data_IF_196069293097
#
_entry.id   IF_196069293097
#
_cell.length_a   1.000
_cell.length_b   1.000
_cell.length_c   1.000
_cell.angle_alpha   90.00
_cell.angle_beta   90.00
_cell.angle_gamma   90.00
#
_symmetry.space_group_name_H-M   'P 1'
#
loop_
_entity.id
_entity.type
_entity.pdbx_description
1 polymer ?
#
# COMPACT_ATOMS: atom_id res chain seq x y z
N UNK A 1 -9.36 14.30 2.82
CA UNK A 1 -9.78 15.46 3.44
C UNK A 1 -10.94 16.17 4.31
N UNK A 2 -11.78 16.77 3.26
CA UNK A 2 -12.99 17.23 3.46
C UNK A 2 -13.52 16.60 4.55
N UNK A 3 -14.33 15.36 4.44
CA UNK A 3 -14.78 14.59 5.52
C UNK A 3 -14.32 14.09 6.92
N UNK A 4 -13.06 14.38 6.73
CA UNK A 4 -12.33 14.52 7.61
C UNK A 4 -12.71 15.53 8.63
N UNK A 5 -12.76 16.67 8.54
CA UNK A 5 -13.13 18.16 8.55
C UNK A 5 -14.39 18.29 8.87
N UNK A 6 -15.15 17.49 7.91
CA UNK A 6 -16.60 17.52 8.28
C UNK A 6 -17.19 16.57 9.73
N UNK A 7 -15.95 16.22 10.44
CA UNK A 7 -17.24 15.04 11.30
C UNK A 7 -17.07 13.60 11.21
N UNK A 8 -16.57 13.26 10.07
CA UNK A 8 -17.70 12.21 9.67
C UNK A 8 -16.32 10.76 9.88
N UNK A 9 -16.85 10.09 10.24
CA UNK A 9 -16.44 8.55 10.34
C UNK A 9 -15.71 8.07 9.25
N UNK A 10 -14.43 8.17 8.98
CA UNK A 10 -13.64 7.44 7.29
C UNK A 10 -12.76 6.30 8.16
N UNK A 11 -12.76 5.99 9.70
CA UNK A 11 -11.87 5.14 9.32
C UNK A 11 -11.88 3.83 8.46
N UNK A 12 -13.12 3.36 7.89
CA UNK A 12 -13.13 1.75 6.67
C UNK A 12 -12.42 2.72 5.78
N UNK A 13 -12.49 3.98 5.44
CA UNK A 13 -12.58 4.26 3.76
C UNK A 13 -10.68 4.84 3.69
N UNK A 14 -10.36 4.98 5.29
CA UNK A 14 -9.05 5.17 5.25
C UNK A 14 -8.10 3.46 5.12
N UNK A 15 -8.55 2.77 5.77
CA UNK A 15 -7.95 1.53 6.19
C UNK A 15 -8.35 1.08 4.10
N UNK A 16 -9.32 0.83 3.39
CA UNK A 16 -9.35 0.16 2.59
C UNK A 16 -8.41 1.24 1.62
N UNK A 17 -8.80 2.47 1.24
CA UNK A 17 -7.18 3.07 0.72
C UNK A 17 -5.94 2.38 0.63
N UNK A 18 -5.64 3.02 1.75
CA UNK A 18 -4.11 2.12 2.68
C UNK A 18 -3.72 0.26 1.55
N UNK A 19 -5.00 0.01 2.22
CA UNK A 19 -4.69 -1.47 1.08
C UNK A 19 -4.93 -1.68 -0.17
N UNK A 20 -5.45 -0.77 -0.73
CA UNK A 20 -5.54 -0.74 -2.19
C UNK A 20 -4.68 0.49 -2.97
N UNK A 21 -4.19 1.71 -2.44
CA UNK A 21 -2.82 1.80 -2.58
C UNK A 21 -1.00 1.41 -2.91
N UNK A 22 -1.36 0.32 -1.84
CA UNK A 22 0.15 -0.19 -1.45
C UNK A 22 -0.02 -1.39 -1.96
N UNK A 23 -0.89 -2.44 -2.75
CA UNK A 23 -1.32 -3.51 -3.40
C UNK A 23 -1.11 -2.78 -4.47
N UNK A 24 -1.39 -1.87 -5.13
CA UNK A 24 -0.96 -0.96 -6.17
C UNK A 24 0.45 -0.51 -6.48
N UNK A 25 0.76 -0.24 -5.71
CA UNK A 25 1.99 0.07 -5.56
C UNK A 25 3.12 -1.05 -5.63
N UNK A 26 3.20 -1.84 -4.97
CA UNK A 26 3.98 -3.40 -4.95
C UNK A 26 3.93 -3.79 -6.36
N UNK A 27 2.99 -3.64 -7.14
CA UNK A 27 2.25 -4.74 -8.26
C UNK A 27 3.15 -3.13 -9.21
N UNK A 28 3.08 -2.17 -9.26
CA UNK A 28 3.92 -1.28 -9.99
C UNK A 28 5.08 -1.13 -9.94
N UNK A 29 5.97 -1.66 -8.95
CA UNK A 29 7.29 -1.84 -8.54
C UNK A 29 7.47 -2.66 -9.25
N UNK A 30 6.80 -4.38 -9.14
CA UNK A 30 7.15 -5.72 -9.60
C UNK A 30 7.27 -5.64 -11.03
N UNK A 31 6.04 -4.79 -11.72
CA UNK A 31 5.81 -4.85 -13.11
C UNK A 31 7.24 -3.59 -13.51
N UNK A 32 7.96 -2.86 -12.97
CA UNK A 32 8.95 -1.83 -13.69
C UNK A 32 10.17 -2.89 -13.34
N UNK A 33 10.63 -3.34 -12.29
CA UNK A 33 11.20 -4.65 -11.86
C UNK A 33 11.52 -5.27 -13.40
N UNK A 34 10.60 -6.24 -14.03
CA UNK A 34 10.40 -6.68 -15.00
C UNK A 34 10.90 -5.94 -16.05
N UNK A 35 10.39 -4.44 -16.44
CA UNK A 35 10.55 -4.15 -17.93
C UNK A 35 12.07 -3.86 -17.49
N UNK A 36 12.79 -3.79 -16.52
CA UNK A 36 14.55 -3.18 -16.91
C UNK A 36 14.93 -4.35 -16.88
N UNK A 37 14.44 -5.56 -16.64
CA UNK A 37 15.10 -6.98 -16.41
C UNK A 37 16.12 -7.19 -15.16
N UNK A 38 17.59 -7.73 -15.85
CA UNK A 38 18.88 -7.97 -14.74
C UNK A 38 18.83 -6.58 -14.38
N UNK A 39 18.52 -5.77 -14.90
CA UNK A 39 19.19 -3.69 -14.61
C UNK A 39 18.23 -3.66 -13.25
N UNK A 40 16.67 -3.87 -13.57
CA UNK A 40 15.62 -3.97 -12.42
C UNK A 40 16.64 -4.34 -11.05
N UNK A 41 16.95 -5.07 -10.72
CA UNK A 41 17.93 -6.06 -9.57
C UNK A 41 19.52 -5.04 -9.15
N UNK A 42 19.84 -4.51 -10.38
CA UNK A 42 20.68 -3.81 -9.56
C UNK A 42 20.64 -2.58 -8.94
N UNK A 43 22.08 -1.91 -7.78
CA UNK A 43 21.85 -1.07 -6.65
C UNK A 43 21.98 0.01 -7.82
N UNK A 44 21.91 0.35 -8.68
CA UNK A 44 22.48 1.54 -9.39
C UNK A 44 21.09 2.18 -10.17
N UNK A 45 20.29 1.32 -10.13
CA UNK A 45 18.86 2.05 -10.62
C UNK A 45 18.13 2.34 -9.76
N UNK A 46 17.46 3.00 -9.67
CA UNK A 46 16.81 3.70 -8.92
C UNK A 46 14.88 2.37 -8.66
N UNK A 47 14.82 1.85 -9.26
CA UNK A 47 13.71 0.79 -9.21
C UNK A 47 14.40 -0.41 -8.39
N UNK A 48 15.42 -0.70 -8.09
CA UNK A 48 15.48 -1.61 -7.28
C UNK A 48 15.28 -1.18 -5.78
N UNK A 49 15.46 0.11 -5.61
CA UNK A 49 15.35 0.86 -3.99
C UNK A 49 13.54 0.98 -3.92
N UNK A 50 12.99 1.76 -4.88
CA UNK A 50 11.93 1.33 -4.76
C UNK A 50 10.66 0.39 -4.66
N UNK A 51 11.42 -0.95 -5.52
CA UNK A 51 11.34 -2.46 -5.20
C UNK A 51 11.03 -2.94 -3.57
N UNK A 52 11.91 -2.34 -3.36
CA UNK A 52 12.58 -2.94 -1.50
C UNK A 52 11.85 -2.19 -0.88
N UNK A 53 11.62 -0.80 -1.37
CA UNK A 53 10.92 0.32 -0.14
C UNK A 53 9.29 0.27 -0.12
N UNK A 54 8.91 -0.53 -1.24
CA UNK A 54 7.31 -0.61 -1.07
C UNK A 54 6.52 -1.93 -0.28
N UNK A 55 7.88 -2.70 0.32
CA UNK A 55 7.25 -4.00 0.86
C UNK A 55 6.58 -3.00 2.44
N UNK A 56 7.78 -1.87 2.79
CA UNK A 56 7.26 -1.50 3.81
C UNK A 56 6.03 -1.35 4.40
N UNK A 57 5.42 -0.50 3.05
CA UNK A 57 3.68 0.11 3.05
C UNK A 57 2.96 -1.15 3.40
N UNK A 58 3.24 -2.20 3.17
CA UNK A 58 2.27 -3.22 3.67
C UNK A 58 2.09 -4.10 5.12
N UNK A 59 3.29 -3.07 5.53
CA UNK A 59 3.81 -3.96 7.41
C UNK A 59 3.41 -2.46 8.03
N UNK A 60 3.93 -1.02 7.80
CA UNK A 60 3.84 0.07 8.04
C UNK A 60 2.25 0.26 8.62
N UNK A 61 2.24 1.22 9.85
CA UNK A 61 0.89 1.64 9.84
C UNK A 61 -0.05 1.11 10.18
N UNK A 62 0.06 -0.69 10.34
CA UNK A 62 -0.46 -1.82 10.06
C UNK A 62 -0.84 -2.61 8.61
N UNK A 63 -0.57 -3.68 9.20
CA UNK A 63 -0.69 -4.93 8.17
C UNK A 63 -1.79 -4.87 6.99
N UNK A 64 -1.44 -5.56 5.86
CA UNK A 64 -3.24 -5.98 5.35
C UNK A 64 -4.40 -6.57 6.07
N UNK A 65 -3.94 -7.50 6.87
CA UNK A 65 -4.81 -8.36 7.57
C UNK A 65 -5.35 -7.40 9.00
N UNK A 66 -4.40 -6.52 9.02
CA UNK A 66 -4.98 -5.51 10.19
C UNK A 66 -5.97 -4.75 9.44
N UNK A 67 -5.62 -4.19 8.69
CA UNK A 67 -6.66 -3.03 8.07
C UNK A 67 -8.12 -4.29 7.12
N UNK A 68 -7.98 -4.76 6.93
CA UNK A 68 -9.22 -6.25 6.86
C UNK A 68 -9.84 -6.01 7.98
N UNK A 69 -9.61 -6.71 9.54
CA UNK A 69 -9.39 -6.48 10.52
C UNK A 69 -10.79 -5.95 10.90
N UNK A 70 -9.90 -4.05 10.51
CA UNK A 70 -10.33 -2.85 11.20
C UNK A 70 -11.75 -2.78 10.05
N UNK A 71 -11.83 -3.42 8.83
CA UNK A 71 -13.02 -2.90 8.00
C UNK A 71 -14.22 -3.91 8.45
N UNK A 72 -13.66 -4.95 8.60
CA UNK A 72 -14.62 -6.16 8.78
C UNK A 72 -15.58 -5.68 10.25
N UNK A 73 -14.73 -5.21 11.19
CA UNK A 73 -15.35 -4.40 12.50
C UNK A 73 -16.00 -3.43 11.82
N UNK A 74 -15.87 -2.17 11.06
CA UNK A 74 -16.60 -0.98 10.80
C UNK A 74 -17.84 -1.74 9.68
N UNK A 75 -17.96 -2.90 9.57
CA UNK A 75 -19.11 -3.46 8.65
C UNK A 75 -20.07 -3.71 9.31
N UNK A 76 -19.92 -4.42 10.50
CA UNK A 76 -20.47 -5.32 11.81
C UNK A 76 -20.88 -6.65 11.30
N UNK A 77 -19.48 -7.20 10.56
CA UNK A 77 -18.90 -8.61 10.32
C UNK A 77 -17.63 -9.04 11.02
#
# INVERSE_FOLDING_TARGET
AAKIGDGINVYKDVCMAKNFATKVCDRVVYDAVQVHGGYGYCREYLVERLYRDSRLFSIGGGTYEIMNEVISKQMGL
#
